data_IF_307321635918
#
_entry.id   IF_307321635918
#
_cell.length_a   1.000
_cell.length_b   1.000
_cell.length_c   1.000
_cell.angle_alpha   90.00
_cell.angle_beta   90.00
_cell.angle_gamma   90.00
#
_symmetry.space_group_name_H-M   'P 1'
#
loop_
_entity.id
_entity.type
_entity.pdbx_description
1 polymer ?
#
# COMPACT_ATOMS: atom_id res chain seq x y z
N UNK A 1 69.79 -35.69 41.87
CA UNK A 1 68.30 -35.46 41.79
C UNK A 1 68.27 -33.80 41.18
N UNK A 2 67.39 -33.65 40.37
CA UNK A 2 66.50 -32.34 39.88
C UNK A 2 65.51 -32.27 39.93
N UNK A 3 65.45 -31.39 40.66
CA UNK A 3 64.09 -30.43 41.18
C UNK A 3 63.28 -29.87 39.90
N UNK A 4 61.58 -30.63 40.07
CA UNK A 4 60.63 -30.64 38.86
C UNK A 4 60.09 -29.14 39.11
N UNK A 5 60.06 -28.42 38.12
CA UNK A 5 59.26 -27.32 37.74
C UNK A 5 57.55 -27.59 37.77
N UNK A 6 56.69 -26.76 38.39
CA UNK A 6 55.50 -26.93 38.37
C UNK A 6 54.96 -26.08 36.81
N UNK A 7 53.98 -26.92 36.05
CA UNK A 7 53.20 -26.14 34.68
C UNK A 7 51.75 -25.28 35.20
N UNK A 8 52.36 -24.48 33.99
CA UNK A 8 50.87 -23.71 34.64
C UNK A 8 49.61 -24.01 34.34
N UNK A 9 48.62 -23.43 35.35
CA UNK A 9 47.16 -24.50 34.94
C UNK A 9 46.77 -23.25 34.02
N UNK A 10 45.73 -23.57 32.55
CA UNK A 10 45.39 -22.87 31.71
C UNK A 10 43.90 -22.27 32.45
N UNK A 11 43.73 -21.16 32.74
CA UNK A 11 42.24 -21.02 32.96
C UNK A 11 41.52 -20.84 31.79
N UNK A 12 40.55 -21.58 31.45
CA UNK A 12 39.59 -21.26 30.03
C UNK A 12 38.74 -20.42 30.57
N UNK A 13 38.80 -18.81 30.37
CA UNK A 13 37.59 -18.33 30.36
C UNK A 13 36.79 -18.80 29.17
N UNK A 14 35.27 -19.35 29.35
CA UNK A 14 34.20 -19.49 29.07
C UNK A 14 33.45 -18.10 28.75
N UNK A 15 33.64 -17.46 27.94
CA UNK A 15 32.73 -16.58 26.92
C UNK A 15 31.37 -16.63 26.95
N UNK A 16 30.53 -16.31 27.71
CA UNK A 16 28.82 -16.87 27.45
C UNK A 16 28.62 -15.38 26.66
N UNK A 17 28.50 -15.87 25.29
CA UNK A 17 27.91 -15.02 24.30
C UNK A 17 26.29 -15.02 24.59
N UNK A 18 26.13 -13.79 25.68
CA UNK A 18 24.61 -13.03 25.39
C UNK A 18 24.16 -13.15 24.19
N UNK A 19 23.35 -13.68 23.32
CA UNK A 19 22.78 -13.60 22.59
C UNK A 19 21.92 -12.46 22.41
N UNK A 20 22.14 -10.70 22.15
CA UNK A 20 21.51 -10.09 22.03
C UNK A 20 20.16 -10.31 20.88
N UNK A 21 19.16 -10.10 21.18
CA UNK A 21 18.03 -10.17 20.23
C UNK A 21 18.43 -9.21 19.28
N UNK A 22 19.22 -9.33 17.98
CA UNK A 22 18.87 -8.69 16.57
C UNK A 22 17.79 -7.92 16.59
N UNK A 23 17.71 -7.12 17.08
CA UNK A 23 16.95 -5.76 16.81
C UNK A 23 16.39 -5.86 14.89
N UNK A 24 15.17 -6.39 14.93
CA UNK A 24 15.01 -6.61 13.34
C UNK A 24 15.48 -5.26 12.57
N UNK A 25 16.04 -4.61 11.92
CA UNK A 25 16.24 -3.48 11.18
C UNK A 25 15.10 -3.28 10.58
N UNK A 26 14.15 -2.29 11.08
CA UNK A 26 13.31 -1.53 10.44
C UNK A 26 13.39 -0.92 9.48
N UNK A 27 12.19 -0.48 8.50
CA UNK A 27 12.05 -0.05 7.14
C UNK A 27 13.20 1.13 7.12
N UNK A 28 14.14 1.19 6.14
CA UNK A 28 15.18 2.64 6.02
C UNK A 28 14.60 3.50 5.10
N UNK A 29 13.31 3.07 4.57
CA UNK A 29 12.67 3.84 3.37
C UNK A 29 11.47 3.98 2.80
N UNK A 30 10.89 4.04 3.91
CA UNK A 30 9.27 3.91 3.97
C UNK A 30 8.86 5.26 3.20
N UNK A 31 8.49 4.75 2.24
CA UNK A 31 7.50 6.25 1.31
C UNK A 31 5.77 6.20 1.74
N UNK A 32 4.95 7.26 1.98
CA UNK A 32 3.90 7.35 2.82
C UNK A 32 3.11 8.19 1.37
N UNK A 33 2.51 6.93 0.64
CA UNK A 33 1.56 7.41 -0.89
C UNK A 33 0.39 8.17 -0.31
N UNK A 34 -0.36 8.68 -0.47
CA UNK A 34 -1.17 9.82 -0.20
C UNK A 34 -2.50 9.47 -1.67
N UNK A 35 -3.94 8.79 -1.41
CA UNK A 35 -4.77 8.70 -2.28
C UNK A 35 -5.92 9.57 -2.28
N UNK A 36 -6.48 10.43 -2.91
CA UNK A 36 -7.86 11.27 -2.82
C UNK A 36 -8.07 11.79 -3.72
N UNK A 37 -8.93 10.35 -4.67
CA UNK A 37 -8.78 10.83 -6.46
C UNK A 37 -9.74 11.70 -6.89
N UNK A 38 -11.01 12.02 -5.42
CA UNK A 38 -12.04 12.90 -5.85
C UNK A 38 -11.81 14.12 -5.57
N UNK A 39 -11.02 14.25 -4.56
CA UNK A 39 -10.87 15.84 -4.50
C UNK A 39 -9.52 16.21 -5.58
N UNK A 40 -8.38 15.58 -5.78
CA UNK A 40 -7.19 15.68 -6.24
C UNK A 40 -7.47 15.50 -8.04
N UNK A 41 -8.29 15.00 -8.26
CA UNK A 41 -8.68 14.86 -9.55
C UNK A 41 -9.86 16.15 -9.86
N UNK A 42 -10.30 16.87 -9.17
CA UNK A 42 -11.27 18.13 -9.40
C UNK A 42 -10.34 19.34 -9.55
N UNK A 43 -10.32 19.88 -10.60
CA UNK A 43 -9.86 21.15 -10.67
C UNK A 43 -10.21 21.81 -9.38
N UNK A 44 -11.46 22.13 -9.12
CA UNK A 44 -12.26 23.08 -8.01
C UNK A 44 -11.64 23.12 -6.35
N UNK A 45 -11.67 21.57 -6.38
CA UNK A 45 -11.31 20.66 -4.81
C UNK A 45 -9.20 20.74 -4.87
N UNK A 46 -8.92 20.12 -6.47
CA UNK A 46 -7.33 20.60 -6.11
C UNK A 46 -6.18 21.14 -5.09
N UNK A 47 -6.77 22.78 -5.57
CA UNK A 47 -5.95 23.42 -4.69
C UNK A 47 -5.84 23.30 -3.20
N UNK A 48 -6.70 23.91 -2.78
CA UNK A 48 -7.29 23.40 -1.44
C UNK A 48 -6.76 21.60 -0.58
N UNK A 49 -7.04 20.82 -1.32
CA UNK A 49 -6.45 19.31 -1.36
C UNK A 49 -5.17 19.30 -0.71
N UNK A 50 -4.29 19.72 -2.25
CA UNK A 50 -2.56 19.95 -2.26
C UNK A 50 -2.68 20.47 -0.65
N UNK A 51 -2.65 21.77 -0.39
CA UNK A 51 -2.80 22.79 0.46
C UNK A 51 -2.83 21.87 1.36
N UNK A 52 -3.54 21.13 2.29
CA UNK A 52 -4.05 20.16 3.39
C UNK A 52 -3.19 19.22 3.45
N UNK A 53 -2.98 18.37 2.63
CA UNK A 53 -1.89 17.27 2.44
C UNK A 53 -0.32 17.65 2.70
N UNK A 54 -0.12 18.72 2.11
CA UNK A 54 1.24 19.17 2.31
C UNK A 54 1.48 19.98 4.45
N UNK A 55 0.32 20.36 4.65
CA UNK A 55 0.43 20.62 5.85
C UNK A 55 0.38 19.23 6.90
N UNK A 56 -0.21 18.02 6.06
CA UNK A 56 -0.17 16.63 7.04
C UNK A 56 0.94 15.94 6.62
N UNK A 57 2.20 16.92 6.21
CA UNK A 57 3.41 15.72 5.99
C UNK A 57 3.57 15.29 4.49
N UNK A 58 2.52 14.92 3.83
CA UNK A 58 2.52 13.77 2.69
C UNK A 58 3.67 14.65 1.39
N UNK A 59 4.11 13.81 0.72
CA UNK A 59 5.33 14.09 -0.16
C UNK A 59 4.97 13.23 -1.21
N UNK A 60 4.42 12.25 -1.35
CA UNK A 60 4.00 10.77 -2.47
C UNK A 60 2.69 10.90 -2.62
N UNK A 61 2.04 10.79 -4.02
CA UNK A 61 1.20 10.41 -4.21
C UNK A 61 0.73 8.96 -4.92
N UNK A 62 -0.21 8.62 -4.67
CA UNK A 62 -0.71 6.99 -6.00
C UNK A 62 -1.62 7.92 -6.70
N UNK A 63 -1.96 7.38 -7.88
CA UNK A 63 -2.72 8.36 -8.85
C UNK A 63 -3.25 6.98 -9.65
N UNK A 64 -4.48 6.70 -9.70
CA UNK A 64 -4.97 6.13 -10.58
C UNK A 64 -5.37 6.30 -11.56
N UNK A 65 -4.83 5.79 -13.16
CA UNK A 65 -5.24 6.37 -14.61
C UNK A 65 -6.07 5.21 -15.00
N UNK A 66 -7.06 5.39 -15.03
CA UNK A 66 -7.80 4.99 -15.79
C UNK A 66 -7.93 4.93 -17.42
N UNK A 67 -7.55 3.95 -18.00
CA UNK A 67 -7.40 3.89 -19.52
C UNK A 67 -8.63 4.35 -20.45
N UNK A 68 -9.97 3.83 -20.13
CA UNK A 68 -11.09 4.39 -20.45
C UNK A 68 -11.27 5.65 -20.21
N UNK A 69 -10.81 6.41 -19.58
CA UNK A 69 -10.99 7.23 -18.93
C UNK A 69 -10.29 8.57 -20.41
N UNK A 70 -9.51 8.30 -20.80
CA UNK A 70 -8.28 8.65 -21.53
C UNK A 70 -8.21 8.59 -22.97
N UNK A 71 -8.75 7.04 -23.13
CA UNK A 71 -8.24 6.87 -24.84
C UNK A 71 -10.25 7.52 -25.50
N UNK A 72 -9.70 7.54 -26.59
CA UNK A 72 -10.49 7.92 -27.72
C UNK A 72 -11.70 7.09 -27.93
N UNK A 73 -13.11 7.46 -28.28
CA UNK A 73 -14.12 6.86 -28.52
C UNK A 73 -14.24 5.60 -27.58
N UNK A 74 -14.13 5.68 -26.32
CA UNK A 74 -13.96 4.39 -25.11
C UNK A 74 -14.66 3.39 -25.20
N UNK A 75 -15.99 3.92 -25.51
CA UNK A 75 -17.53 3.44 -25.52
C UNK A 75 -17.80 2.64 -26.38
N UNK A 76 -17.08 3.16 -27.83
CA UNK A 76 -16.97 2.16 -28.89
C UNK A 76 -16.87 1.18 -29.05
N UNK A 77 -17.29 -0.19 -29.76
CA UNK A 77 -17.05 -1.58 -30.32
C UNK A 77 -16.11 -1.77 -31.23
N UNK A 78 -15.72 -0.49 -31.88
CA UNK A 78 -14.61 -0.53 -32.79
C UNK A 78 -13.70 0.31 -32.73
N UNK A 79 -12.66 0.01 -32.63
CA UNK A 79 -11.36 0.58 -32.60
C UNK A 79 -11.46 1.79 -33.20
N UNK A 80 -11.30 3.17 -33.12
CA UNK A 80 -10.91 4.30 -33.83
C UNK A 80 -9.81 4.05 -34.71
N UNK A 81 -9.72 5.10 -35.97
CA UNK A 81 -8.55 5.41 -36.30
C UNK A 81 -7.71 6.19 -35.46
N UNK A 82 -6.61 5.82 -34.68
CA UNK A 82 -5.87 7.04 -33.89
C UNK A 82 -4.26 5.71 -33.67
N UNK A 83 -3.12 6.82 -33.55
CA UNK A 83 -1.62 6.13 -33.30
C UNK A 83 -1.75 6.20 -31.76
N UNK A 84 -1.99 4.51 -31.21
CA UNK A 84 -1.93 4.08 -29.90
C UNK A 84 -1.11 4.60 -29.14
N UNK A 85 0.28 5.09 -29.54
CA UNK A 85 1.24 5.46 -29.24
C UNK A 85 1.94 6.96 -29.05
N UNK A 86 0.78 7.21 -29.82
CA UNK A 86 1.15 8.95 -29.80
C UNK A 86 0.20 9.34 -28.35
N UNK A 87 0.67 10.44 -27.21
CA UNK A 87 0.24 10.81 -26.29
C UNK A 87 -0.64 11.80 -26.81
N UNK A 88 -0.74 12.27 -27.70
CA UNK A 88 -1.57 13.58 -28.60
C UNK A 88 -2.67 12.87 -28.72
N UNK A 89 -3.27 11.90 -29.03
CA UNK A 89 -4.20 10.87 -29.25
C UNK A 89 -5.12 10.84 -28.32
N UNK A 90 -4.80 11.26 -26.87
CA UNK A 90 -5.36 10.85 -25.80
C UNK A 90 -5.70 11.82 -25.27
N UNK A 91 -6.88 12.20 -24.04
CA UNK A 91 -7.21 13.12 -23.23
C UNK A 91 -6.68 12.64 -21.94
N UNK A 92 -5.79 14.00 -21.36
CA UNK A 92 -5.03 13.65 -20.43
C UNK A 92 -5.43 15.48 -19.28
N UNK A 93 -6.31 16.04 -19.49
CA UNK A 93 -6.56 17.28 -18.64
C UNK A 93 -7.37 16.89 -17.40
N UNK A 94 -7.60 15.86 -17.17
CA UNK A 94 -7.91 15.23 -15.50
C UNK A 94 -6.45 15.06 -14.88
N UNK A 95 -5.80 14.37 -15.40
CA UNK A 95 -4.02 13.72 -14.21
C UNK A 95 -3.04 15.03 -15.18
N UNK A 96 -3.03 15.45 -15.87
CA UNK A 96 -1.85 16.17 -16.53
C UNK A 96 -1.58 17.29 -15.06
N UNK A 97 -2.32 18.48 -14.66
CA UNK A 97 -2.61 18.92 -13.74
C UNK A 97 -2.00 18.76 -12.40
N UNK A 98 -2.38 17.43 -12.21
CA UNK A 98 -2.20 17.05 -10.90
C UNK A 98 -0.85 16.61 -10.83
N UNK A 99 -0.47 15.89 -12.00
CA UNK A 99 1.14 15.29 -11.97
C UNK A 99 2.00 16.22 -12.00
N UNK A 100 1.96 17.43 -12.76
CA UNK A 100 3.12 18.49 -13.51
C UNK A 100 2.86 19.20 -11.59
N UNK A 101 1.84 19.61 -10.90
CA UNK A 101 1.71 19.81 -9.62
C UNK A 101 2.63 19.17 -8.77
N UNK A 102 2.53 17.93 -8.32
CA UNK A 102 3.08 16.63 -8.01
C UNK A 102 4.80 17.15 -7.94
N UNK A 103 4.95 16.90 -9.31
CA UNK A 103 6.28 17.02 -9.90
C UNK A 103 6.80 18.23 -9.21
N UNK A 104 6.50 19.79 -9.26
CA UNK A 104 7.00 21.11 -9.31
C UNK A 104 7.11 21.02 -7.41
N UNK A 105 6.69 20.12 -6.67
CA UNK A 105 6.60 19.78 -5.71
C UNK A 105 7.54 19.05 -4.70
N UNK A 106 8.48 18.41 -5.50
CA UNK A 106 9.25 17.33 -5.62
C UNK A 106 8.54 16.65 -4.90
N UNK A 107 6.79 16.05 -5.04
CA UNK A 107 6.54 14.78 -4.43
C UNK A 107 6.97 13.53 -5.53
N UNK A 108 7.12 12.04 -4.70
CA UNK A 108 6.78 11.29 -5.70
C UNK A 108 5.43 10.98 -6.02
N UNK A 109 5.53 10.16 -7.40
CA UNK A 109 4.38 9.56 -8.35
C UNK A 109 4.11 8.64 -8.51
N UNK A 110 3.33 7.71 -7.59
CA UNK A 110 3.09 6.44 -8.51
C UNK A 110 1.83 6.65 -8.77
N UNK A 111 1.94 6.00 -10.65
CA UNK A 111 0.99 6.53 -11.50
C UNK A 111 0.59 4.64 -12.05
N UNK A 112 -0.65 4.35 -11.49
CA UNK A 112 -1.16 3.01 -11.68
C UNK A 112 -2.48 3.17 -12.67
N UNK A 113 -1.78 1.89 -13.51
CA UNK A 113 -2.78 2.39 -15.27
C UNK A 113 -3.24 1.47 -15.01
N UNK A 114 -4.84 1.66 -14.87
CA UNK A 114 -5.45 0.45 -14.91
C UNK A 114 -6.70 0.71 -15.48
N UNK A 115 -8.33 -0.17 -15.42
CA UNK A 115 -9.66 -0.45 -15.67
C UNK A 115 -9.70 0.32 -14.90
N UNK A 116 -11.56 0.88 -15.69
CA UNK A 116 -11.98 0.20 -16.76
C UNK A 116 -11.02 0.36 -18.24
N UNK A 117 -11.34 -0.36 -18.92
CA UNK A 117 -10.45 -0.45 -20.57
C UNK A 117 -11.63 0.62 -21.45
N UNK A 118 -11.05 0.93 -22.24
CA UNK A 118 -11.86 1.07 -23.58
C UNK A 118 -12.70 0.07 -24.00
N UNK A 119 -13.78 0.31 -24.70
CA UNK A 119 -14.46 -1.34 -24.68
C UNK A 119 -14.38 -2.43 -25.64
N UNK A 120 -13.33 -1.49 -27.36
CA UNK A 120 -12.96 -1.62 -28.10
C UNK A 120 -11.55 -2.62 -28.01
N UNK A 121 -10.83 -2.18 -27.00
CA UNK A 121 -9.93 -3.02 -26.60
C UNK A 121 -10.21 -4.32 -25.44
N UNK A 122 -11.01 -4.66 -25.57
CA UNK A 122 -11.33 -5.53 -24.69
C UNK A 122 -11.49 -7.23 -25.75
N UNK A 123 -11.21 -8.32 -25.46
CA UNK A 123 -11.54 -9.16 -26.35
C UNK A 123 -12.64 -9.60 -27.08
N UNK A 124 -13.98 -9.07 -26.20
CA UNK A 124 -15.54 -9.42 -26.72
C UNK A 124 -15.89 -8.09 -25.97
N UNK A 125 -15.99 -7.13 -27.13
CA UNK A 125 -16.61 -5.79 -26.73
C UNK A 125 -18.29 -5.95 -26.80
N UNK A 126 -19.27 -7.00 -27.44
CA UNK A 126 -20.03 -7.26 -26.96
C UNK A 126 -20.69 -7.32 -25.28
N UNK A 127 -19.90 -7.68 -24.99
CA UNK A 127 -19.93 -8.41 -23.40
C UNK A 127 -20.14 -7.29 -22.61
N UNK A 128 -20.12 -5.72 -23.36
CA UNK A 128 -19.73 -4.33 -22.81
C UNK A 128 -19.40 -4.69 -21.43
N UNK A 129 -18.48 -5.56 -21.00
CA UNK A 129 -17.38 -5.28 -19.99
C UNK A 129 -15.96 -4.76 -20.36
N UNK A 130 -15.60 -3.80 -19.41
CA UNK A 130 -15.06 -2.92 -19.30
C UNK A 130 -13.66 -3.52 -18.69
N UNK A 131 -13.80 -4.48 -18.01
CA UNK A 131 -12.69 -5.49 -17.40
C UNK A 131 -12.22 -6.68 -17.83
N UNK A 132 -13.02 -7.30 -18.76
CA UNK A 132 -12.88 -9.32 -19.21
C UNK A 132 -11.98 -8.72 -20.33
N UNK A 133 -11.37 -9.74 -20.00
CA UNK A 133 -9.56 -9.71 -20.84
C UNK A 133 -9.08 -8.52 -21.64
N UNK A 134 -8.50 -7.62 -21.04
CA UNK A 134 -8.00 -6.71 -21.99
C UNK A 134 -6.76 -7.02 -22.86
N UNK A 135 -7.08 -6.51 -24.08
CA UNK A 135 -6.07 -7.06 -25.31
C UNK A 135 -4.83 -6.11 -24.91
N UNK A 136 -3.75 -7.26 -24.30
CA UNK A 136 -2.18 -6.77 -24.43
C UNK A 136 -1.56 -5.86 -25.35
N UNK A 137 -1.71 -6.05 -26.18
CA UNK A 137 -1.19 -5.43 -27.53
C UNK A 137 -1.42 -3.83 -27.37
N UNK A 138 -3.09 -3.68 -27.33
CA UNK A 138 -3.28 -2.36 -27.37
C UNK A 138 -2.99 -1.92 -25.89
N UNK A 139 -2.87 -2.48 -25.06
CA UNK A 139 -2.57 -2.44 -23.64
C UNK A 139 -0.87 -1.83 -23.79
N UNK A 140 -0.08 -2.29 -24.38
CA UNK A 140 1.48 -2.05 -24.50
C UNK A 140 1.46 -0.81 -25.48
N UNK A 141 0.81 -0.66 -26.53
CA UNK A 141 0.69 0.80 -27.11
C UNK A 141 0.37 1.97 -26.41
N UNK A 142 -0.66 1.71 -25.45
CA UNK A 142 -1.34 2.59 -24.61
C UNK A 142 0.13 3.06 -22.85
N UNK A 143 0.61 1.70 -22.88
CA UNK A 143 1.67 2.11 -22.22
C UNK A 143 3.02 3.28 -22.82
N UNK A 144 3.15 2.51 -24.07
CA UNK A 144 4.17 3.51 -24.81
C UNK A 144 3.32 5.15 -24.69
N UNK A 145 2.71 5.05 -24.89
CA UNK A 145 1.56 6.92 -24.93
C UNK A 145 1.86 7.50 -23.52
N UNK A 146 1.58 6.23 -22.31
CA UNK A 146 1.34 6.97 -21.13
C UNK A 146 3.34 7.30 -20.64
N UNK A 147 3.99 6.18 -21.16
CA UNK A 147 5.38 6.25 -20.79
C UNK A 147 6.09 7.89 -21.70
N UNK A 148 5.79 8.20 -22.85
CA UNK A 148 6.19 8.99 -23.47
C UNK A 148 5.62 10.30 -23.01
N UNK A 149 4.32 10.09 -22.15
CA UNK A 149 3.66 11.57 -22.05
C UNK A 149 3.99 12.14 -20.38
N UNK A 150 4.57 11.06 -19.81
CA UNK A 150 5.05 11.55 -18.16
C UNK A 150 6.15 10.78 -17.31
N UNK A 151 6.97 10.46 -18.69
CA UNK A 151 8.75 10.18 -18.52
C UNK A 151 9.54 11.47 -17.93
N UNK A 152 9.65 11.09 -16.19
CA UNK A 152 10.69 11.90 -15.58
C UNK A 152 9.27 12.31 -14.66
N UNK A 153 8.52 12.52 -14.97
CA UNK A 153 7.16 13.20 -13.86
C UNK A 153 7.13 11.56 -13.37
N UNK A 154 7.10 11.11 -13.19
CA UNK A 154 6.80 9.63 -12.59
C UNK A 154 7.76 9.03 -11.61
N UNK A 155 7.41 8.77 -10.90
CA UNK A 155 8.64 8.12 -10.07
C UNK A 155 8.89 6.42 -10.13
N UNK A 156 7.57 6.11 -9.94
CA UNK A 156 6.96 4.34 -9.92
C UNK A 156 5.26 4.33 -11.25
N UNK A 157 5.32 3.17 -11.82
CA UNK A 157 4.53 2.79 -12.86
C UNK A 157 3.90 1.36 -12.05
N UNK A 158 2.90 1.52 -11.36
CA UNK A 158 2.09 0.16 -10.65
C UNK A 158 1.31 0.07 -12.33
N UNK A 159 1.47 -1.54 -12.25
CA UNK A 159 0.68 -1.82 -13.27
C UNK A 159 -1.18 -2.67 -12.80
N UNK A 160 -1.82 -2.14 -13.43
CA UNK A 160 -3.04 -2.68 -12.88
C UNK A 160 -3.75 -2.82 -11.46
N UNK A 161 -4.72 -1.81 -10.77
CA UNK A 161 -5.42 -2.30 -9.65
C UNK A 161 -5.86 -3.51 -9.69
N UNK A 162 -5.59 -4.03 -8.30
CA UNK A 162 -6.20 -5.26 -7.64
C UNK A 162 -6.77 -6.06 -9.21
N UNK A 163 -5.72 -6.81 -10.09
CA UNK A 163 -6.11 -7.66 -11.13
C UNK A 163 -6.37 -9.11 -10.39
N UNK A 164 -6.46 -9.25 -9.11
CA UNK A 164 -7.12 -10.61 -8.40
C UNK A 164 -8.48 -10.76 -7.99
N UNK A 165 -9.14 -8.81 -8.32
CA UNK A 165 -10.35 -9.01 -7.93
C UNK A 165 -11.63 -8.68 -9.43
N UNK A 166 -12.34 -9.07 -8.85
CA UNK A 166 -13.63 -9.61 -10.55
C UNK A 166 -13.87 -8.01 -10.66
N UNK A 167 -13.89 -6.80 -9.98
CA UNK A 167 -14.05 -5.78 -10.36
C UNK A 167 -13.10 -4.85 -11.39
N UNK A 168 -11.77 -5.47 -11.22
CA UNK A 168 -10.67 -5.05 -12.14
C UNK A 168 -10.27 -5.64 -13.45
N UNK A 169 -10.62 -7.19 -13.18
CA UNK A 169 -9.76 -8.03 -14.36
C UNK A 169 -10.73 -9.12 -14.01
N UNK A 170 -11.55 -9.84 -15.49
CA UNK A 170 -12.22 -10.61 -16.12
C UNK A 170 -11.93 -11.74 -17.04
N UNK A 171 -12.10 -12.65 -16.76
CA UNK A 171 -12.44 -14.07 -15.53
C UNK A 171 -11.38 -14.01 -14.90
N UNK A 172 -11.70 -14.14 -13.55
CA UNK A 172 -10.73 -14.28 -12.59
C UNK A 172 -10.58 -15.69 -12.39
N UNK A 173 -11.86 -16.91 -12.85
CA UNK A 173 -11.49 -18.15 -12.86
C UNK A 173 -11.94 -19.05 -14.31
N UNK A 174 -11.63 -19.92 -14.25
CA UNK A 174 -11.84 -20.57 -15.85
C UNK A 174 -13.00 -21.37 -15.22
N UNK A 175 -13.13 -21.89 -16.76
CA UNK A 175 -14.45 -23.05 -16.16
C UNK A 175 -14.82 -24.06 -15.05
N UNK A 176 -13.33 -24.60 -15.21
CA UNK A 176 -12.76 -25.38 -14.80
C UNK A 176 -12.79 -25.16 -13.21
N UNK A 177 -12.56 -23.92 -12.79
CA UNK A 177 -12.51 -23.51 -11.48
C UNK A 177 -11.04 -23.12 -11.08
N UNK A 178 -10.37 -23.07 -11.84
CA UNK A 178 -8.85 -22.91 -11.47
C UNK A 178 -9.13 -21.15 -11.99
N UNK A 179 -7.81 -20.79 -11.11
CA UNK A 179 -7.52 -19.44 -11.76
C UNK A 179 -7.34 -18.70 -12.87
N UNK A 180 -7.54 -18.04 -13.60
CA UNK A 180 -7.61 -17.54 -14.91
C UNK A 180 -6.85 -16.02 -14.90
N UNK A 181 -7.59 -15.19 -13.82
CA UNK A 181 -6.70 -13.56 -14.00
C UNK A 181 -5.06 -13.68 -14.25
N UNK A 182 -4.37 -14.46 -13.12
CA UNK A 182 -3.27 -14.28 -12.98
C UNK A 182 -2.49 -14.39 -14.69
N UNK A 183 -2.67 -15.74 -15.40
CA UNK A 183 -1.93 -15.17 -16.49
C UNK A 183 -2.46 -14.25 -17.49
N UNK A 184 -3.69 -13.95 -17.38
CA UNK A 184 -4.41 -12.62 -18.68
C UNK A 184 -3.18 -11.34 -17.80
N UNK A 185 -3.13 -11.33 -16.32
CA UNK A 185 -1.98 -10.02 -15.69
C UNK A 185 -0.78 -10.25 -16.25
N UNK A 186 -0.23 -11.59 -16.30
CA UNK A 186 1.52 -11.26 -16.74
C UNK A 186 1.09 -10.71 -18.21
N UNK A 187 0.58 -11.09 -18.71
CA UNK A 187 0.71 -10.71 -20.31
C UNK A 187 0.45 -9.51 -20.36
N UNK A 188 -0.16 -8.38 -19.71
CA UNK A 188 -0.79 -7.19 -19.12
C UNK A 188 0.74 -6.52 -18.75
N UNK A 189 1.37 -7.05 -17.83
CA UNK A 189 2.67 -6.62 -17.27
C UNK A 189 3.60 -6.59 -18.20
N UNK A 190 3.44 -7.62 -19.01
CA UNK A 190 4.56 -7.68 -20.10
C UNK A 190 4.73 -6.68 -21.10
N UNK A 191 3.63 -6.67 -21.45
CA UNK A 191 2.92 -5.66 -22.24
C UNK A 191 3.26 -4.06 -21.83
N UNK A 192 2.83 -3.92 -20.55
CA UNK A 192 3.19 -2.60 -20.16
C UNK A 192 4.57 -2.37 -19.76
N UNK A 193 5.91 -3.24 -19.69
CA UNK A 193 6.94 -3.35 -19.19
C UNK A 193 7.55 -2.96 -20.64
N UNK A 194 7.12 -3.78 -21.56
CA UNK A 194 7.45 -3.06 -23.33
C UNK A 194 6.76 -2.14 -23.96
N UNK A 195 5.82 -1.57 -23.46
CA UNK A 195 5.73 0.00 -23.74
C UNK A 195 6.21 0.56 -23.36
N UNK A 196 6.68 0.80 -22.07
CA UNK A 196 7.27 1.96 -21.54
C UNK A 196 8.81 1.96 -21.84
N UNK A 197 9.68 0.72 -22.10
CA UNK A 197 10.49 0.26 -22.96
C UNK A 197 11.11 1.01 -24.23
N UNK A 198 9.53 1.11 -25.21
CA UNK A 198 8.92 1.32 -26.65
C UNK A 198 9.37 2.87 -26.44
N UNK A 199 8.60 3.42 -25.08
CA UNK A 199 9.10 5.53 -25.04
C UNK A 199 10.28 5.55 -24.61
N UNK A 200 11.57 4.69 -24.64
CA UNK A 200 12.38 5.34 -23.87
C UNK A 200 12.93 5.12 -22.89
N UNK A 201 12.52 4.60 -22.35
CA UNK A 201 12.46 4.50 -20.84
C UNK A 201 13.35 3.71 -20.28
N UNK A 202 14.58 4.12 -20.07
CA UNK A 202 15.70 1.97 -20.66
C UNK A 202 15.31 1.53 -18.98
N UNK A 203 15.21 1.58 -17.90
CA UNK A 203 14.61 0.87 -17.16
C UNK A 203 13.71 0.93 -16.41
N UNK A 204 12.25 1.14 -16.66
CA UNK A 204 10.99 1.54 -15.94
C UNK A 204 11.09 0.77 -14.69
N UNK A 205 10.62 1.71 -13.74
CA UNK A 205 10.27 1.22 -12.29
C UNK A 205 9.00 0.60 -12.28
N UNK A 206 8.54 -0.40 -12.37
CA UNK A 206 7.82 -0.98 -12.41
C UNK A 206 7.13 -1.51 -10.78
N UNK A 207 5.80 -1.64 -10.54
CA UNK A 207 5.05 -2.51 -9.72
C UNK A 207 4.14 -3.56 -10.23
N UNK A 208 4.67 -4.41 -9.77
CA UNK A 208 3.38 -5.80 -10.19
C UNK A 208 3.09 -6.34 -8.80
N UNK A 209 1.74 -6.73 -9.13
CA UNK A 209 0.81 -7.03 -7.99
C UNK A 209 -0.70 -5.90 -7.66
N UNK A 210 -0.08 -5.16 -6.46
CA UNK A 210 -1.46 -4.03 -6.30
C UNK A 210 -2.73 -4.91 -5.97
N UNK A 211 -2.73 -6.55 -5.03
CA UNK A 211 -3.40 -7.19 -5.54
C UNK A 211 -4.01 -6.99 -3.39
N UNK A 212 -5.83 -7.39 -4.24
CA UNK A 212 -6.79 -7.13 -2.86
C UNK A 212 -5.94 -8.43 -2.03
N UNK A 213 -6.71 -8.15 -0.44
CA UNK A 213 -6.02 -9.00 0.40
C UNK A 213 -6.90 -10.37 0.56
N UNK A 214 -7.93 -10.40 -0.04
CA UNK A 214 -8.36 -11.66 0.38
C UNK A 214 -8.88 -12.81 -0.95
N UNK A 215 -9.22 -13.68 -1.30
CA UNK A 215 -9.85 -14.57 -2.11
C UNK A 215 -9.74 -15.94 -2.25
N UNK A 216 -10.00 -16.61 -3.34
CA UNK A 216 -10.61 -18.17 -3.04
C UNK A 216 -9.36 -18.67 -4.23
N UNK A 217 -8.67 -19.94 -3.93
CA UNK A 217 -7.71 -21.01 -4.67
C UNK A 217 -7.74 -21.33 -5.88
N UNK A 218 -9.28 -21.89 -5.28
CA UNK A 218 -10.33 -22.46 -6.30
C UNK A 218 -11.71 -22.95 -6.18
N UNK A 219 -12.68 -22.15 -7.39
CA UNK A 219 -13.82 -22.25 -7.06
C UNK A 219 -14.77 -23.22 -7.86
N UNK A 220 -15.49 -23.76 -6.81
CA UNK A 220 -16.58 -25.24 -7.03
C UNK A 220 -17.65 -25.10 -7.70
N UNK A 221 -17.95 -25.61 -9.03
CA UNK A 221 -19.48 -25.59 -9.71
C UNK A 221 -19.04 -24.73 -10.92
N UNK A 222 -20.14 -23.96 -11.43
CA UNK A 222 -19.95 -23.43 -12.62
C UNK A 222 -19.90 -22.11 -12.40
N UNK A 223 -19.13 -21.73 -12.94
CA UNK A 223 -19.03 -20.26 -12.88
C UNK A 223 -19.55 -19.43 -13.54
N UNK A 224 -20.34 -18.59 -13.17
CA UNK A 224 -21.42 -17.42 -13.90
C UNK A 224 -20.63 -16.16 -14.41
N UNK A 225 -20.89 -15.77 -15.66
CA UNK A 225 -19.64 -14.49 -16.34
C UNK A 225 -20.90 -13.40 -15.08
N UNK A 226 -19.85 -12.45 -14.39
CA UNK A 226 -20.20 -11.52 -13.37
C UNK A 226 -20.70 -12.10 -12.20
N UNK A 227 -19.96 -13.24 -11.48
CA UNK A 227 -20.04 -13.94 -10.30
C UNK A 227 -18.70 -13.24 -9.80
N UNK A 228 -18.99 -13.15 -7.86
CA UNK A 228 -18.22 -12.17 -7.53
C UNK A 228 -17.07 -12.76 -6.72
N UNK A 229 -16.08 -13.91 -7.21
CA UNK A 229 -15.60 -14.53 -6.89
C UNK A 229 -13.73 -13.83 -7.32
N UNK A 230 -13.07 -13.70 -6.50
CA UNK A 230 -11.79 -13.28 -6.27
C UNK A 230 -10.83 -14.18 -6.32
N UNK A 231 -9.41 -14.11 -6.66
CA UNK A 231 -8.56 -15.10 -6.71
C UNK A 231 -7.46 -14.56 -5.37
N UNK A 232 -7.00 -15.16 -4.68
CA UNK A 232 -6.24 -15.13 -3.38
C UNK A 232 -5.12 -14.40 -3.91
N UNK A 233 -4.80 -13.84 -3.04
CA UNK A 233 -3.16 -13.33 -3.55
C UNK A 233 -2.04 -14.08 -3.20
N UNK A 234 -1.99 -14.53 -2.90
CA UNK A 234 -1.09 -15.86 -3.04
C UNK A 234 -0.93 -17.07 -4.22
N UNK A 235 -2.03 -17.42 -3.99
CA UNK A 235 -2.26 -17.95 -5.29
C UNK A 235 -2.46 -17.36 -6.78
N UNK A 236 -2.99 -16.20 -6.78
CA UNK A 236 -2.55 -15.14 -7.43
C UNK A 236 -1.18 -14.96 -8.13
N UNK A 237 0.09 -14.74 -6.63
CA UNK A 237 1.47 -14.35 -7.06
C UNK A 237 1.81 -15.94 -8.03
N UNK A 238 2.04 -17.07 -7.33
CA UNK A 238 2.30 -18.14 -8.23
C UNK A 238 1.63 -18.11 -9.69
N UNK A 239 0.64 -18.28 -9.50
CA UNK A 239 -0.18 -17.96 -11.03
C UNK A 239 0.64 -17.23 -11.97
N UNK A 240 0.89 -16.12 -12.03
CA UNK A 240 1.50 -14.92 -12.67
C UNK A 240 3.25 -15.38 -12.33
N UNK A 241 3.86 -15.91 -11.61
CA UNK A 241 5.17 -16.51 -11.46
C UNK A 241 5.25 -17.77 -12.42
N UNK A 242 4.21 -18.34 -13.12
CA UNK A 242 4.68 -19.94 -13.35
C UNK A 242 4.83 -20.84 -12.07
N UNK A 243 4.27 -20.82 -10.77
CA UNK A 243 4.85 -21.45 -9.82
C UNK A 243 3.68 -22.49 -9.33
N UNK A 244 4.01 -23.61 -9.05
CA UNK A 244 3.13 -24.47 -8.06
C UNK A 244 2.71 -24.28 -6.84
N UNK A 245 1.88 -24.72 -6.13
CA UNK A 245 1.51 -24.42 -4.62
C UNK A 245 2.82 -25.21 -3.80
N UNK A 246 3.56 -25.30 -4.09
CA UNK A 246 4.64 -25.98 -3.62
C UNK A 246 6.44 -24.85 -3.97
N UNK A 247 5.54 -23.84 -4.77
CA UNK A 247 6.92 -22.26 -5.57
C UNK A 247 7.69 -23.15 -6.24
N UNK A 248 7.38 -24.41 -6.85
CA UNK A 248 8.53 -25.08 -7.86
C UNK A 248 7.87 -24.22 -9.69
N UNK A 249 8.93 -24.19 -10.39
CA UNK A 249 8.40 -23.58 -11.72
C UNK A 249 7.66 -24.95 -12.52
N UNK A 250 6.40 -24.68 -12.78
CA UNK A 250 5.52 -24.94 -13.04
C UNK A 250 5.02 -24.13 -14.92
N UNK A 251 6.33 -24.49 -15.53
CA UNK A 251 5.78 -24.03 -17.21
C UNK A 251 7.09 -23.21 -17.46
N UNK A 252 7.76 -23.13 -18.74
CA UNK A 252 8.62 -22.18 -19.57
C UNK A 252 8.24 -20.80 -19.30
N UNK A 253 7.50 -20.09 -18.13
CA UNK A 253 7.71 -18.73 -18.03
C UNK A 253 9.13 -17.72 -17.51
N UNK A 254 9.32 -17.00 -18.72
CA UNK A 254 10.65 -16.24 -18.04
C UNK A 254 10.63 -15.69 -16.52
N UNK A 255 11.71 -15.36 -16.19
CA UNK A 255 11.89 -14.44 -14.84
C UNK A 255 11.11 -13.01 -15.03
N UNK A 256 10.48 -12.47 -14.27
CA UNK A 256 10.15 -10.92 -14.59
C UNK A 256 10.85 -10.24 -13.32
N UNK A 257 11.47 -9.18 -13.83
CA UNK A 257 11.93 -7.72 -13.18
C UNK A 257 11.19 -6.82 -12.59
N UNK A 258 10.95 -6.70 -11.95
CA UNK A 258 10.05 -6.05 -10.64
C UNK A 258 10.48 -4.67 -10.62
N UNK A 259 10.34 -3.66 -10.10
CA UNK A 259 11.08 -2.90 -8.75
C UNK A 259 10.81 -3.09 -7.13
N UNK A 260 9.13 -3.81 -7.62
CA UNK A 260 8.61 -4.21 -6.42
C UNK A 260 7.14 -4.97 -6.18
N UNK A 261 6.84 -5.52 -5.31
CA UNK A 261 5.60 -6.33 -5.20
C UNK A 261 4.54 -5.21 -4.54
N UNK A 262 3.33 -4.88 -5.21
CA UNK A 262 2.58 -4.43 -4.44
C UNK A 262 0.96 -5.26 -3.79
N UNK A 263 0.33 -4.66 -2.93
CA UNK A 263 -0.59 -4.81 -2.02
C UNK A 263 -1.61 -4.05 -1.31
N UNK A 264 -2.44 -4.06 -1.11
CA UNK A 264 -3.53 -3.81 -0.69
C UNK A 264 -3.70 -4.51 0.36
N UNK A 265 -2.98 -4.38 1.51
CA UNK A 265 -3.60 -5.63 2.85
C UNK A 265 -4.77 -4.93 3.47
N UNK A 266 -5.58 -4.53 3.30
CA UNK A 266 -6.97 -3.98 4.12
C UNK A 266 -7.34 -4.94 5.09
N UNK A 267 -7.44 -4.82 6.35
CA UNK A 267 -7.71 -5.76 7.68
C UNK A 267 -8.92 -5.64 7.78
N UNK A 268 -10.06 -6.59 8.10
CA UNK A 268 -11.48 -6.25 8.36
C UNK A 268 -11.74 -5.75 9.85
N UNK A 269 -12.81 -5.80 10.22
CA UNK A 269 -13.24 -5.04 11.54
C UNK A 269 -12.58 -5.38 12.79
N UNK A 270 -11.89 -6.91 12.69
CA UNK A 270 -11.06 -6.60 13.56
C UNK A 270 -9.26 -6.37 13.83
N UNK A 271 -9.25 -5.41 13.03
CA UNK A 271 -8.02 -4.00 13.29
C UNK A 271 -7.12 -4.87 12.76
N UNK A 272 -5.95 -4.07 12.46
CA UNK A 272 -4.71 -4.28 12.04
C UNK A 272 -4.04 -5.70 13.01
N UNK A 273 -3.86 -6.33 13.86
CA UNK A 273 -3.31 -7.52 14.17
C UNK A 273 -4.10 -8.47 13.37
N UNK A 274 -4.99 -8.80 13.14
CA UNK A 274 -5.85 -9.98 12.54
C UNK A 274 -5.04 -10.73 11.43
N UNK A 275 -5.45 -11.85 11.49
CA UNK A 275 -4.49 -12.53 10.95
C UNK A 275 -5.76 -14.17 10.18
N UNK A 276 -5.95 -13.47 8.94
CA UNK A 276 -6.88 -14.40 7.97
C UNK A 276 -6.63 -15.73 8.13
N UNK A 277 -8.09 -16.79 8.35
CA UNK A 277 -7.92 -18.04 8.88
C UNK A 277 -7.17 -18.50 7.19
N UNK A 278 -7.64 -18.36 5.97
CA UNK A 278 -7.22 -18.69 4.48
C UNK A 278 -5.52 -17.85 4.52
N UNK A 279 -4.17 -19.40 4.57
CA UNK A 279 -3.10 -18.72 4.56
C UNK A 279 -2.53 -18.48 3.14
N UNK A 280 -3.55 -18.13 2.02
CA UNK A 280 -3.75 -17.49 0.70
C UNK A 280 -3.86 -15.97 0.88
N UNK A 281 -4.52 -15.11 1.89
CA UNK A 281 -4.85 -13.85 2.17
C UNK A 281 -3.85 -13.41 2.90
N UNK A 282 -3.55 -12.12 2.77
CA UNK A 282 -2.68 -10.90 2.77
C UNK A 282 -3.44 -9.65 3.51
N UNK A 283 -3.95 -9.68 5.19
CA UNK A 283 -3.65 -8.14 5.41
C UNK A 283 -2.65 -7.56 5.79
N UNK A 284 -2.81 -6.58 6.31
CA UNK A 284 -1.72 -5.67 7.01
C UNK A 284 -0.71 -6.47 8.18
N UNK A 285 -2.00 -7.13 9.21
CA UNK A 285 -1.32 -8.41 10.22
C UNK A 285 -0.47 -9.79 9.89
N UNK A 286 -0.75 -9.78 8.90
CA UNK A 286 0.08 -10.97 7.56
C UNK A 286 0.94 -10.97 6.77
N UNK A 287 1.82 -10.11 6.92
CA UNK A 287 2.64 -9.41 6.20
C UNK A 287 3.84 -10.19 5.64
N UNK A 288 3.96 -11.33 6.91
CA UNK A 288 5.10 -12.05 6.68
C UNK A 288 4.93 -12.96 5.64
N UNK A 289 3.57 -12.87 5.18
CA UNK A 289 3.06 -14.23 4.14
C UNK A 289 3.87 -14.08 2.72
N UNK A 290 3.13 -12.52 2.19
CA UNK A 290 3.78 -12.32 1.12
C UNK A 290 5.50 -12.42 1.44
N UNK A 291 6.32 -11.76 1.76
CA UNK A 291 7.57 -11.66 2.17
C UNK A 291 8.48 -13.13 2.10
N UNK A 292 7.87 -14.01 2.63
CA UNK A 292 8.32 -15.40 2.55
C UNK A 292 7.84 -15.95 1.16
N UNK A 293 6.65 -15.44 1.00
CA UNK A 293 6.53 -16.02 -0.99
C UNK A 293 7.72 -15.52 -1.74
N UNK A 294 7.63 -14.18 -1.59
CA UNK A 294 8.53 -13.23 -2.20
C UNK A 294 10.03 -14.45 -2.40
N UNK A 295 10.72 -14.59 -1.22
CA UNK A 295 11.96 -15.45 -0.79
C UNK A 295 11.68 -16.67 -1.85
N UNK A 296 10.66 -17.66 -1.55
CA UNK A 296 10.37 -18.77 -2.17
C UNK A 296 10.52 -18.56 -3.66
N UNK A 297 9.95 -17.72 -4.68
CA UNK A 297 9.49 -17.02 -5.56
C UNK A 297 11.20 -16.64 -6.48
N UNK A 298 11.86 -15.83 -5.45
CA UNK A 298 13.15 -15.79 -5.91
C UNK A 298 14.01 -17.02 -5.78
N UNK A 299 14.40 -17.85 -4.94
CA UNK A 299 14.93 -19.39 -5.08
C UNK A 299 14.66 -19.90 -6.08
N UNK A 300 13.44 -19.60 -6.51
CA UNK A 300 12.53 -20.62 -8.16
C UNK A 300 13.20 -19.61 -9.42
N UNK A 301 13.92 -18.35 -8.79
CA UNK A 301 14.34 -17.66 -10.20
C UNK A 301 13.33 -16.99 -11.12
N UNK A 302 12.03 -17.09 -10.08
CA UNK A 302 10.80 -16.35 -11.43
C UNK A 302 10.60 -14.52 -10.78
N UNK A 303 11.31 -14.30 -9.70
CA UNK A 303 11.56 -12.95 -9.30
C UNK A 303 12.74 -12.54 -9.01
N UNK A 304 13.45 -11.28 -9.34
CA UNK A 304 14.75 -10.94 -8.03
C UNK A 304 14.81 -11.25 -6.98
N UNK A 305 15.98 -11.91 -6.30
CA UNK A 305 16.08 -11.85 -4.80
C UNK A 305 15.43 -10.81 -3.97
N UNK A 306 15.25 -11.07 -2.75
CA UNK A 306 14.99 -9.68 -1.59
C UNK A 306 14.11 -8.85 -2.35
N UNK A 307 13.01 -8.97 -3.51
CA UNK A 307 12.35 -7.98 -4.08
C UNK A 307 11.29 -7.09 -2.98
N UNK A 308 11.35 -5.88 -2.85
CA UNK A 308 10.52 -4.55 -1.90
C UNK A 308 9.26 -5.40 -1.90
N UNK A 309 8.22 -4.70 -0.90
CA UNK A 309 6.90 -5.28 -0.93
C UNK A 309 6.42 -3.47 -0.71
N UNK A 310 5.98 -2.79 -1.53
CA UNK A 310 4.73 -2.12 -1.35
C UNK A 310 3.53 -1.78 -1.06
N UNK A 311 2.93 -1.33 0.10
CA UNK A 311 1.43 -1.00 0.59
C UNK A 311 1.28 0.29 -0.23
N UNK A 312 0.61 0.15 -1.41
CA UNK A 312 0.20 1.04 -2.37
C UNK A 312 -1.17 1.36 -2.14
N UNK A 313 -1.76 0.64 -1.34
CA UNK A 313 -3.16 1.50 -0.92
C UNK A 313 -3.78 0.68 0.62
N UNK A 314 -4.35 1.54 1.48
CA UNK A 314 -4.35 0.87 3.13
C UNK A 314 -5.01 2.08 3.30
N UNK A 315 -6.65 1.51 4.06
CA UNK A 315 -6.62 2.45 5.30
C UNK A 315 -7.83 1.95 6.28
N UNK A 316 -8.13 1.80 7.15
CA UNK A 316 -8.88 1.53 8.47
C UNK A 316 -10.35 2.02 8.10
N UNK A 317 -11.46 1.33 7.90
CA UNK A 317 -12.74 1.13 7.67
C UNK A 317 -13.44 1.67 8.98
N UNK A 318 -14.09 2.87 9.06
CA UNK A 318 -14.93 3.77 10.40
C UNK A 318 -16.44 3.24 10.19
N UNK A 319 -17.10 3.98 11.19
CA UNK A 319 -18.68 3.92 11.04
C UNK A 319 -18.70 5.34 9.86
N UNK A 320 -19.82 5.61 9.12
CA UNK A 320 -21.06 4.47 9.27
C UNK A 320 -21.11 2.94 8.75
N UNK A 321 -20.03 2.69 8.23
CA UNK A 321 -19.80 1.29 7.68
C UNK A 321 -20.40 0.03 8.83
N UNK A 322 -21.38 -0.18 7.98
CA UNK A 322 -22.02 -1.50 8.53
C UNK A 322 -21.26 -2.39 8.83
N UNK A 323 -20.19 -3.42 7.94
CA UNK A 323 -19.79 -4.08 7.72
C UNK A 323 -18.36 -4.84 8.93
N UNK A 324 -17.64 -3.30 7.85
CA UNK A 324 -15.92 -3.17 8.46
C UNK A 324 -15.84 -2.32 9.03
N UNK A 325 -17.00 -1.46 9.64
CA UNK A 325 -16.56 -0.01 10.05
C UNK A 325 -16.11 -0.03 11.86
N UNK A 326 -15.14 0.65 12.37
CA UNK A 326 -15.06 0.35 13.30
C UNK A 326 -15.10 1.94 14.11
N UNK A 327 -15.11 2.45 15.46
CA UNK A 327 -15.63 3.37 15.75
C UNK A 327 -14.68 4.47 15.30
N UNK A 328 -14.77 5.84 15.19
CA UNK A 328 -13.85 6.67 14.53
C UNK A 328 -12.52 7.39 15.47
N UNK A 329 -12.04 6.74 16.39
CA UNK A 329 -10.91 6.68 17.48
C UNK A 329 -10.35 5.78 17.86
N UNK A 330 -10.78 4.67 17.60
CA UNK A 330 -10.00 3.56 17.35
C UNK A 330 -9.57 2.99 15.97
N UNK A 331 -10.51 3.92 14.73
CA UNK A 331 -9.78 4.31 13.69
C UNK A 331 -8.22 4.86 13.18
N UNK A 332 -8.04 5.96 14.35
CA UNK A 332 -7.05 6.32 14.16
C UNK A 332 -5.99 5.40 15.14
N UNK A 333 -6.37 4.51 16.32
CA UNK A 333 -5.96 3.76 17.17
C UNK A 333 -5.05 2.64 15.65
N UNK A 334 -5.76 2.11 15.03
CA UNK A 334 -5.58 1.12 14.58
C UNK A 334 -4.71 1.17 12.95
N UNK A 335 -5.29 2.44 12.73
CA UNK A 335 -4.40 2.73 11.34
C UNK A 335 -2.73 3.09 11.96
N UNK A 336 -2.57 3.82 13.00
CA UNK A 336 -1.22 3.95 13.75
C UNK A 336 -0.23 2.13 13.98
N UNK A 337 -0.92 1.54 14.66
CA UNK A 337 -0.49 0.16 14.28
C UNK A 337 -0.44 -0.47 13.38
N UNK A 338 -1.06 0.06 12.19
CA UNK A 338 -0.62 -0.62 10.81
C UNK A 338 0.43 -0.30 10.38
N UNK A 339 0.54 1.12 10.32
CA UNK A 339 1.90 1.69 10.10
C UNK A 339 2.91 1.08 10.54
N UNK A 340 2.99 0.96 12.42
CA UNK A 340 3.79 0.77 12.73
C UNK A 340 4.60 -1.13 12.36
N UNK A 341 3.45 -1.76 11.74
CA UNK A 341 4.01 -2.90 11.53
C UNK A 341 4.69 -3.07 10.30
N UNK A 342 4.11 -1.97 9.08
CA UNK A 342 4.29 -1.86 8.21
C UNK A 342 6.02 -1.78 8.14
N UNK A 343 6.29 -0.12 8.94
CA UNK A 343 7.83 -0.04 9.41
C UNK A 343 8.45 -1.00 10.05
N UNK A 344 7.87 -2.16 10.73
CA UNK A 344 8.26 -2.93 11.76
C UNK A 344 9.11 -3.77 10.80
N UNK A 345 8.68 -4.04 9.00
CA UNK A 345 9.07 -5.08 8.16
C UNK A 345 10.42 -4.61 7.15
N UNK A 346 11.45 -4.98 7.29
CA UNK A 346 12.52 -4.28 6.47
C UNK A 346 12.50 -4.21 4.48
N UNK A 347 11.39 -5.10 4.45
CA UNK A 347 11.05 -5.29 2.90
C UNK A 347 9.90 -3.96 2.46
N UNK A 348 9.69 -3.59 3.77
CA UNK A 348 8.28 -3.35 3.04
C UNK A 348 8.99 -0.82 2.63
N UNK A 349 8.70 -1.16 1.79
CA UNK A 349 9.02 0.14 1.18
C UNK A 349 7.91 1.21 1.02
N UNK A 350 6.85 1.18 1.55
CA UNK A 350 6.13 2.11 1.59
C UNK A 350 4.60 1.65 2.47
N UNK A 351 4.52 2.42 2.93
CA UNK A 351 2.97 2.70 3.44
C UNK A 351 1.78 3.73 2.67
N UNK A 352 0.49 3.31 2.27
CA UNK A 352 -0.41 4.51 2.03
C UNK A 352 -1.40 4.64 2.74
N UNK A 353 -1.94 5.58 2.29
CA UNK A 353 -3.56 6.31 2.98
C UNK A 353 -4.60 6.45 2.02
N UNK A 354 -5.46 5.83 2.26
CA UNK A 354 -6.95 5.77 0.81
C UNK A 354 -7.48 6.26 1.83
N UNK A 355 -8.26 7.02 2.11
CA UNK A 355 -8.55 8.60 1.28
C UNK A 355 -8.36 9.64 1.97
N UNK A 356 -8.72 11.26 1.42
CA UNK A 356 -8.71 12.35 2.21
C UNK A 356 -9.90 12.34 2.84
N UNK A 357 -11.27 12.12 2.31
CA UNK A 357 -12.58 12.14 2.72
C UNK A 357 -13.48 10.93 2.43
N UNK A 358 -13.94 10.44 3.28
CA UNK A 358 -15.01 9.14 3.48
C UNK A 358 -15.93 9.46 1.73
N UNK A 359 -15.98 8.62 1.20
CA UNK A 359 -16.80 8.34 0.26
C UNK A 359 -18.29 8.81 0.79
N UNK A 360 -19.22 9.52 -0.24
CA UNK A 360 -20.43 9.52 0.02
C UNK A 360 -21.44 7.95 0.39
N UNK A 361 -21.92 7.74 1.26
CA UNK A 361 -22.92 6.73 1.78
C UNK A 361 -23.58 5.94 0.33
N UNK A 362 -23.60 5.23 -0.39
CA UNK A 362 -24.35 5.23 -1.60
C UNK A 362 -26.10 4.94 -1.30
N UNK A 363 -27.17 5.00 -1.97
CA UNK A 363 -28.27 4.44 -1.88
C UNK A 363 -28.59 3.14 -0.86
N UNK A 364 -29.48 3.09 -0.10
CA UNK A 364 -30.17 1.75 0.23
C UNK A 364 -30.38 1.32 -1.27
N UNK A 365 -29.81 -0.52 -0.85
CA UNK A 365 -30.04 -1.63 -2.08
C UNK A 365 -28.78 -1.44 -3.19
N UNK A 366 -27.82 -0.25 -2.71
CA UNK A 366 -26.96 -0.34 -3.87
C UNK A 366 -25.82 -1.47 -3.15
N UNK A 367 -24.95 -1.96 -4.86
CA UNK A 367 -24.01 -2.92 -4.42
C UNK A 367 -22.99 -2.35 -4.06
N UNK A 368 -22.35 -1.18 -4.57
CA UNK A 368 -21.63 -0.36 -4.13
C UNK A 368 -20.80 -0.29 -3.29
N UNK A 369 -19.78 -0.50 -2.83
CA UNK A 369 -19.12 -0.14 -1.55
C UNK A 369 -18.53 1.53 -1.46
N UNK A 370 -18.73 1.54 -0.36
CA UNK A 370 -17.98 2.83 -0.16
C UNK A 370 -17.80 2.80 1.23
N UNK A 371 -16.22 3.88 0.78
CA UNK A 371 -14.64 3.60 1.47
C UNK A 371 -14.92 4.58 2.75
N UNK A 372 -15.04 4.42 3.92
CA UNK A 372 -14.90 5.34 4.95
C UNK A 372 -13.28 5.16 5.96
N UNK A 373 -12.77 5.19 4.72
CA UNK A 373 -11.43 5.39 5.37
C UNK A 373 -10.88 6.55 5.78
N UNK A 374 -11.17 8.08 5.14
CA UNK A 374 -10.82 9.26 4.92
C UNK A 374 -10.41 9.73 6.40
N UNK A 375 -9.66 10.63 6.65
CA UNK A 375 -9.16 11.19 8.00
C UNK A 375 -10.45 11.99 7.85
N UNK A 376 -11.08 12.93 7.30
CA UNK A 376 -12.58 13.23 7.30
C UNK A 376 -13.93 12.67 6.72
N UNK A 377 -14.86 13.24 7.32
CA UNK A 377 -16.12 12.66 6.94
C UNK A 377 -16.58 12.80 5.66
N UNK A 378 -17.71 12.23 4.60
CA UNK A 378 -18.08 13.02 3.42
C UNK A 378 -18.25 14.36 3.23
N UNK A 379 -18.43 14.94 4.56
CA UNK A 379 -19.21 16.52 4.94
C UNK A 379 -17.75 17.69 4.59
N UNK A 380 -16.55 17.09 5.00
CA UNK A 380 -15.18 17.49 5.34
C UNK A 380 -14.98 17.63 6.70
N UNK A 381 -15.89 17.29 7.98
CA UNK A 381 -15.78 17.55 9.24
C UNK A 381 -14.47 16.19 9.48
N UNK A 382 -13.87 16.85 10.36
CA UNK A 382 -12.56 16.06 10.61
C UNK A 382 -12.55 14.73 11.18
N UNK A 383 -12.00 14.07 11.42
CA UNK A 383 -12.23 12.92 12.12
C UNK A 383 -10.69 12.55 13.35
N UNK A 384 -10.85 11.92 14.28
CA UNK A 384 -9.52 12.08 15.25
C UNK A 384 -8.35 11.61 14.16
N UNK A 385 -8.35 10.38 13.23
CA UNK A 385 -7.35 10.27 12.21
C UNK A 385 -6.61 11.64 11.29
N UNK A 386 -7.20 12.04 11.43
CA UNK A 386 -6.61 13.57 11.11
C UNK A 386 -5.84 14.29 11.57
N UNK A 387 -6.21 14.39 12.74
CA UNK A 387 -4.96 14.76 13.53
C UNK A 387 -4.02 13.85 14.26
N UNK A 388 -3.98 12.42 14.17
CA UNK A 388 -3.69 11.45 14.35
C UNK A 388 -2.33 11.10 12.87
N UNK A 389 -2.89 11.33 11.54
CA UNK A 389 -2.17 11.14 11.14
C UNK A 389 -0.56 11.93 10.38
N UNK A 390 -0.26 13.23 11.04
CA UNK A 390 0.74 13.58 10.54
C UNK A 390 1.80 13.20 12.54
N UNK A 391 1.16 12.80 12.90
CA UNK A 391 2.26 12.55 14.35
C UNK A 391 1.26 11.04 15.17
N UNK A 392 1.51 9.96 14.60
CA UNK A 392 1.12 8.92 14.72
C UNK A 392 1.75 8.18 15.78
N UNK A 393 1.02 7.79 16.61
CA UNK A 393 1.32 6.82 17.99
C UNK A 393 0.68 5.28 18.26
N UNK A 394 1.39 4.82 18.56
CA UNK A 394 1.35 3.40 19.18
C UNK A 394 1.49 2.75 20.53
N UNK A 395 1.49 2.50 21.52
CA UNK A 395 1.56 2.22 22.88
C UNK A 395 1.05 0.74 22.84
N UNK A 396 1.98 -0.31 23.21
CA UNK A 396 1.77 -1.51 23.30
C UNK A 396 2.59 -1.94 24.84
N UNK A 397 1.96 -2.55 25.81
CA UNK A 397 1.98 -3.48 27.02
C UNK A 397 3.41 -3.88 27.03
N UNK A 398 4.11 -4.20 27.71
CA UNK A 398 5.39 -4.48 27.76
C UNK A 398 5.49 -5.14 29.27
N UNK A 399 4.80 -5.88 29.84
CA UNK A 399 4.47 -6.39 31.25
C UNK A 399 4.04 -5.29 32.37
N UNK A 400 5.56 -4.54 32.89
CA UNK A 400 4.85 -3.36 33.87
C UNK A 400 5.10 -2.53 32.81
N UNK A 401 5.79 -2.09 31.94
CA UNK A 401 6.07 -1.27 31.17
C UNK A 401 5.49 -0.75 29.59
N UNK A 402 5.44 0.22 29.20
CA UNK A 402 5.00 0.05 27.76
C UNK A 402 5.52 0.64 26.72
N UNK A 403 5.95 0.34 25.65
CA UNK A 403 6.80 0.38 24.27
C UNK A 403 6.05 1.53 23.79
N UNK A 404 6.57 2.68 23.46
CA UNK A 404 5.89 3.60 22.64
C UNK A 404 6.53 3.96 21.42
N UNK A 405 5.72 3.90 20.47
CA UNK A 405 6.56 4.39 18.93
C UNK A 405 5.74 5.31 18.35
N UNK A 406 6.27 5.80 17.65
CA UNK A 406 5.54 6.89 16.77
C UNK A 406 6.75 7.79 15.85
N UNK A 407 5.87 8.66 14.94
CA UNK A 407 6.45 9.29 13.50
C UNK A 407 6.04 10.84 13.73
N UNK A 408 6.84 11.70 13.12
CA UNK A 408 6.66 13.25 13.23
C UNK A 408 6.65 13.42 11.68
N UNK A 409 5.58 12.97 10.64
CA UNK A 409 5.55 13.16 9.13
C UNK A 409 5.54 14.23 8.59
N UNK A 410 5.31 15.68 9.37
CA UNK A 410 6.15 17.00 8.63
C UNK A 410 7.25 17.84 8.56
N UNK A 411 7.71 16.86 9.48
CA UNK A 411 9.16 16.71 9.94
C UNK A 411 9.94 16.27 8.85
N UNK A 412 10.98 17.67 8.25
CA UNK A 412 12.60 17.79 8.02
C UNK A 412 13.58 17.02 8.34
N UNK A 413 13.88 16.43 9.32
CA UNK A 413 14.85 15.88 10.18
C UNK A 413 14.65 16.05 10.98
N UNK A 414 15.48 15.26 12.04
CA UNK A 414 15.52 15.09 13.51
C UNK A 414 15.22 16.40 14.12
N UNK A 415 13.56 15.88 15.17
CA UNK A 415 12.92 17.27 16.11
C UNK A 415 12.74 16.68 17.27
N UNK A 416 11.87 17.09 18.06
CA UNK A 416 11.89 16.99 19.35
C UNK A 416 10.56 17.11 19.50
N UNK A 417 9.63 16.03 20.12
CA UNK A 417 7.99 15.80 20.54
C UNK A 417 7.84 16.07 21.89
N UNK A 418 6.77 15.96 22.36
CA UNK A 418 6.56 16.14 23.84
C UNK A 418 5.26 14.88 24.05
N UNK A 419 5.53 14.23 24.63
CA UNK A 419 5.03 13.23 24.69
C UNK A 419 4.20 13.65 26.62
N UNK A 420 2.66 13.20 26.03
CA UNK A 420 1.93 13.49 27.45
C UNK A 420 1.18 12.53 27.73
N UNK A 421 0.76 12.06 28.89
CA UNK A 421 0.31 10.99 29.40
C UNK A 421 -1.06 11.59 30.34
N UNK A 422 -1.87 11.04 30.58
CA UNK A 422 -3.75 11.23 31.29
C UNK A 422 -3.43 9.86 32.13
N UNK A 423 -3.40 10.40 33.29
CA UNK A 423 -4.06 9.42 34.39
C UNK A 423 -5.36 9.18 34.19
N UNK A 424 -5.86 7.54 34.93
CA UNK A 424 -6.90 6.83 35.18
C UNK A 424 -7.83 7.73 36.02
N UNK A 425 -8.91 8.34 35.43
CA UNK A 425 -9.66 9.07 36.25
C UNK A 425 -9.50 10.97 36.37
N UNK A 426 -8.07 11.07 35.82
CA UNK A 426 -8.11 12.00 35.58
C UNK A 426 -8.45 12.83 33.75
N UNK A 427 -8.89 14.00 33.24
CA UNK A 427 -9.16 14.26 32.04
C UNK A 427 -7.90 15.44 31.86
N UNK A 428 -6.81 15.03 32.64
CA UNK A 428 -5.77 16.19 32.31
C UNK A 428 -4.83 15.54 31.85
N UNK A 429 -3.94 16.12 30.18
CA UNK A 429 -2.87 15.65 30.00
C UNK A 429 -1.59 16.25 30.53
N UNK A 430 -0.81 15.30 31.20
CA UNK A 430 0.94 16.36 31.78
C UNK A 430 2.04 15.96 30.79
N UNK A 431 3.00 16.73 30.84
CA UNK A 431 4.28 16.14 30.04
C UNK A 431 4.64 15.26 30.95
N UNK A 432 5.13 14.21 30.28
CA UNK A 432 5.84 13.19 30.58
C UNK A 432 7.47 13.17 30.12
N UNK A 433 7.76 12.99 29.20
CA UNK A 433 8.82 13.22 28.24
C UNK A 433 9.12 13.74 26.96
N UNK A 434 10.17 14.30 26.72
CA UNK A 434 10.66 15.23 25.33
C UNK A 434 11.27 14.18 24.67
N UNK A 435 10.99 13.68 23.71
CA UNK A 435 11.89 12.86 22.91
C UNK A 435 12.26 13.39 21.50
N UNK A 436 13.53 12.95 21.13
CA UNK A 436 13.86 13.24 20.07
C UNK A 436 13.99 12.35 19.14
N UNK A 437 13.49 13.12 17.84
CA UNK A 437 13.16 11.56 16.67
C UNK A 437 14.39 11.13 16.04
N UNK A 438 14.48 10.28 14.89
CA UNK A 438 15.92 10.67 13.94
C UNK A 438 15.69 11.24 13.07
N UNK A 439 16.65 11.23 11.76
CA UNK A 439 16.25 12.56 11.01
C UNK A 439 15.66 12.13 10.11
N UNK A 440 14.65 10.97 10.32
CA UNK A 440 13.02 10.64 9.55
C UNK A 440 11.94 10.77 9.70
N UNK A 441 12.45 11.36 11.15
CA UNK A 441 11.15 11.50 12.42
C UNK A 441 10.09 10.52 13.02
N UNK A 442 11.13 9.30 13.01
CA UNK A 442 10.65 7.93 13.68
C UNK A 442 11.52 7.92 15.04
N UNK A 443 10.44 7.64 16.30
CA UNK A 443 11.07 8.07 17.70
C UNK A 443 10.62 6.45 18.43
N UNK A 444 10.96 5.87 19.28
CA UNK A 444 10.75 4.50 20.18
C UNK A 444 10.92 5.40 21.79
N UNK A 445 10.07 5.31 22.79
CA UNK A 445 10.05 5.08 23.88
C UNK A 445 10.22 4.18 24.90
N UNK A 446 10.48 3.64 26.00
CA UNK A 446 10.04 2.51 26.84
C UNK A 446 9.85 4.09 28.09
N UNK A 447 8.18 3.62 28.49
CA UNK A 447 7.56 4.83 29.50
C UNK A 447 7.10 3.32 30.97
N UNK A 448 7.75 3.52 31.95
CA UNK A 448 7.34 2.69 33.22
C UNK A 448 5.62 2.90 34.31
N UNK A 449 5.34 4.13 33.32
CA UNK A 449 4.44 5.05 33.90
C UNK A 449 3.11 4.42 33.55
N UNK A 450 2.48 4.19 34.81
CA UNK A 450 0.43 4.17 34.23
C UNK A 450 -0.14 4.89 33.98
N UNK A 451 0.05 5.05 33.04
CA UNK A 451 -1.21 6.38 32.11
C UNK A 451 -2.17 5.66 32.15
N UNK A 452 -3.48 5.98 31.62
CA UNK A 452 -4.88 5.91 31.27
C UNK A 452 -4.56 5.84 29.12
N UNK A 453 -4.02 6.86 29.45
CA UNK A 453 -3.87 7.48 27.68
C UNK A 453 -2.82 8.09 27.54
N UNK A 454 -2.12 7.91 26.25
CA UNK A 454 -1.18 9.10 25.84
C UNK A 454 -1.53 9.41 24.46
N UNK A 455 -0.79 10.61 24.80
CA UNK A 455 -0.87 11.75 23.61
C UNK A 455 0.82 12.08 22.84
N UNK A 456 0.95 13.06 21.33
CA UNK A 456 1.95 13.36 21.19
C UNK A 456 1.60 14.61 20.98
N UNK A 457 2.49 15.74 21.57
CA UNK A 457 1.86 17.05 20.88
C UNK A 457 3.31 17.07 20.08
N UNK A 458 3.87 17.99 19.55
CA UNK A 458 4.60 18.41 17.70
C UNK A 458 4.19 19.88 17.85
N UNK A 459 5.23 21.05 17.85
CA UNK A 459 5.33 21.96 17.10
C UNK A 459 6.58 22.20 15.90
N UNK A 460 5.91 22.74 15.02
CA UNK A 460 6.89 22.74 13.63
C UNK A 460 7.77 23.82 13.51
N UNK A 461 8.62 23.98 13.14
CA UNK A 461 9.29 25.10 12.95
C UNK A 461 8.91 26.75 12.22
N UNK A 462 7.54 26.53 11.63
CA UNK A 462 6.44 27.18 11.40
C UNK A 462 5.86 27.90 12.51
N UNK A 463 6.14 27.17 13.67
CA UNK A 463 5.18 27.55 14.93
C UNK A 463 3.71 26.80 14.72
N UNK A 464 3.49 25.86 13.85
CA UNK A 464 2.49 24.90 13.80
C UNK A 464 2.01 24.39 14.73
N UNK A 465 1.21 23.99 15.34
CA UNK A 465 1.08 22.99 16.22
C UNK A 465 0.23 21.79 16.19
N UNK A 466 0.77 20.23 16.25
CA UNK A 466 0.39 19.55 15.99
C UNK A 466 -0.05 18.51 16.83
N UNK A 467 -1.56 18.16 17.60
CA UNK A 467 -1.70 17.16 18.72
C UNK A 467 -2.50 16.17 18.57
N UNK A 468 -2.19 14.58 18.51
CA UNK A 468 -2.01 13.50 18.08
C UNK A 468 -3.73 13.29 18.93
N UNK A 469 -4.64 12.31 18.69
CA UNK A 469 -5.69 12.02 19.72
C UNK A 469 -5.20 11.27 20.64
N UNK A 470 -5.54 11.02 22.40
CA UNK A 470 -5.58 10.30 22.86
C UNK A 470 -5.39 8.67 22.39
N UNK A 471 -4.24 7.87 22.42
CA UNK A 471 -4.20 6.48 22.59
C UNK A 471 -4.03 5.71 23.56
N UNK A 472 -4.67 4.69 23.33
CA UNK A 472 -4.31 3.72 24.51
C UNK A 472 -3.81 2.64 24.23
N UNK A 473 -3.00 1.93 25.35
CA UNK A 473 -2.10 0.71 25.28
C UNK A 473 -2.99 -0.72 24.62
N UNK A 474 -2.42 -1.12 23.85
CA UNK A 474 -3.28 -2.56 23.13
C UNK A 474 -1.90 -3.71 23.49
#
# INVERSE_FOLDING_TARGET
MPLRKPAPALVTCLALLAGHPTIASASHAEDVFFEAPSQLLSPVTRPSTISTLRKLGVSALRIELSWHTVAPSANSMRRPAFNAKDPADYSWGQYDPLIEEAHRLGWRVLLTVSAPVPLWATANPRLRSLVTRPNAREFEEFMTAVGRRYAGEVSLYGIWNEPNHHEFLEPQFNADGTPASPRIYRGLYQAAYAGLRAAGIAHPATLIGETAPEGETYVRGPIRPGSAHNVAPLAFLRGVLCLDSSYRRAGGCSMLSPSGWAIHPYPNQAGPLYVPRNPESITIGALRRITGALDRAGYAHALPGSLQVYITEFGIMSKPNRYQGVPVAQQAEYDAIAERIAYSNPRVASFAQYLLKDDPMPPRGSRRVAFQTGLEYASGSPKPLLAGFPVPLTVTRLGRAYALWGYVRPARGATTVTLEGERRGSHNFSVLSLVTTDRRGYWTLRDPTTEASWRVRWVSPGGTVYVGPAIRAY
#
